data_IF_311232355500
#
_entry.id   IF_311232355500
#
_cell.length_a   1.000
_cell.length_b   1.000
_cell.length_c   1.000
_cell.angle_alpha   90.00
_cell.angle_beta   90.00
_cell.angle_gamma   90.00
#
_symmetry.space_group_name_H-M   'P 1'
#
loop_
_entity.id
_entity.type
_entity.pdbx_description
1 polymer ?
#
# COMPACT_ATOMS: atom_id res chain seq x y z
N UNK A 1 0.74 -1.84 19.13
CA UNK A 1 2.10 -2.42 18.54
C UNK A 1 1.80 -3.71 17.28
N UNK A 2 2.23 -3.04 15.75
CA UNK A 2 1.62 -4.23 14.97
C UNK A 2 2.70 -5.52 15.29
N UNK A 3 1.92 -6.49 15.44
CA UNK A 3 2.31 -7.86 15.44
C UNK A 3 2.06 -8.15 14.07
N UNK A 4 2.52 -9.61 14.02
CA UNK A 4 1.86 -10.33 12.33
C UNK A 4 0.53 -10.75 12.13
N UNK A 5 -0.34 -10.46 13.66
CA UNK A 5 -1.54 -10.67 13.30
C UNK A 5 -2.45 -8.88 12.46
N UNK A 6 -1.50 -8.23 13.31
CA UNK A 6 -1.97 -6.83 12.64
C UNK A 6 -1.70 -7.12 11.08
N UNK A 7 -0.58 -7.20 10.82
CA UNK A 7 0.18 -7.47 9.25
C UNK A 7 -0.69 -7.94 8.63
N UNK A 8 -1.42 -9.27 9.11
CA UNK A 8 -1.80 -10.39 8.66
C UNK A 8 -3.34 -9.75 8.00
N UNK A 9 -4.12 -9.24 9.26
CA UNK A 9 -5.18 -8.40 8.72
C UNK A 9 -5.20 -7.41 7.60
N UNK A 10 -4.32 -6.31 7.77
CA UNK A 10 -3.83 -5.63 6.59
C UNK A 10 -3.43 -6.14 5.70
N UNK A 11 -2.54 -7.10 5.07
CA UNK A 11 -2.49 -7.54 4.01
C UNK A 11 -3.65 -8.30 3.52
N UNK A 12 -4.57 -9.25 3.95
CA UNK A 12 -5.52 -9.57 3.80
C UNK A 12 -7.02 -8.61 2.89
N UNK A 13 -6.84 -7.20 3.77
CA UNK A 13 -7.95 -6.84 3.33
C UNK A 13 -7.05 -5.84 1.93
N UNK A 14 -6.05 -5.35 1.97
CA UNK A 14 -5.40 -4.93 0.76
C UNK A 14 -5.53 -5.72 -0.33
N UNK A 15 -5.20 -6.99 -0.25
CA UNK A 15 -5.47 -8.02 -1.26
C UNK A 15 -6.69 -8.14 -1.82
N UNK A 16 -7.71 -8.12 -0.91
CA UNK A 16 -9.31 -8.26 -1.31
C UNK A 16 -9.72 -7.25 -2.08
N UNK A 17 -9.18 -5.86 -2.03
CA UNK A 17 -9.33 -4.80 -2.61
C UNK A 17 -8.59 -4.20 -3.53
N UNK A 18 -7.13 -4.75 -3.99
CA UNK A 18 -6.00 -4.16 -4.95
C UNK A 18 -5.20 -5.58 -5.96
N UNK A 19 -5.56 -7.14 -5.34
CA UNK A 19 -5.27 -8.03 -6.32
C UNK A 19 -6.07 -7.83 -7.63
N UNK A 20 -5.64 -7.63 -8.55
CA UNK A 20 -5.86 -8.23 -10.30
C UNK A 20 -5.92 -6.75 -10.39
N UNK A 21 -6.21 -5.50 -9.59
CA UNK A 21 -6.21 -4.64 -10.36
C UNK A 21 -4.83 -3.96 -10.42
N UNK A 22 -5.23 -2.56 -11.67
CA UNK A 22 -4.51 -1.89 -12.15
C UNK A 22 -3.72 -0.81 -11.69
N UNK A 23 -2.83 -0.41 -11.36
CA UNK A 23 -2.21 0.86 -10.90
C UNK A 23 -2.58 1.91 -11.85
N UNK A 24 -3.48 2.87 -11.14
CA UNK A 24 -3.87 4.08 -12.30
C UNK A 24 -2.97 5.14 -11.64
N UNK A 25 -2.37 5.21 -10.88
CA UNK A 25 -1.36 6.39 -10.05
C UNK A 25 -0.70 5.56 -8.74
N UNK A 26 0.97 5.93 -8.46
CA UNK A 26 1.97 5.23 -7.64
C UNK A 26 2.55 6.63 -7.59
N UNK A 27 2.25 7.43 -6.11
CA UNK A 27 3.56 8.17 -5.25
C UNK A 27 4.11 7.61 -4.26
N UNK A 28 5.49 7.60 -4.58
CA UNK A 28 6.18 6.56 -3.31
C UNK A 28 6.74 7.79 -3.09
N UNK A 29 6.86 8.24 -1.61
CA UNK A 29 7.57 9.39 -1.33
C UNK A 29 9.20 9.34 -0.10
N UNK A 30 9.30 7.84 -0.10
CA UNK A 30 10.37 7.81 0.67
C UNK A 30 11.76 8.14 -0.52
N UNK A 31 12.21 9.05 0.15
CA UNK A 31 13.34 9.64 -0.78
C UNK A 31 14.41 8.53 -1.61
N UNK A 32 14.36 7.66 -0.92
CA UNK A 32 15.23 6.55 -1.72
C UNK A 32 14.66 5.65 -3.06
N UNK A 33 13.36 6.12 -3.22
CA UNK A 33 12.53 4.77 -3.95
C UNK A 33 11.34 6.30 -4.67
N UNK A 34 11.83 7.71 -4.80
CA UNK A 34 10.73 8.75 -4.68
C UNK A 34 10.81 8.57 -6.57
N UNK A 35 11.63 8.11 -7.28
CA UNK A 35 11.67 7.76 -8.75
C UNK A 35 11.10 6.51 -9.11
N UNK A 36 10.88 5.91 -8.17
CA UNK A 36 10.27 4.59 -8.83
C UNK A 36 8.81 4.73 -9.06
N UNK A 37 8.06 4.41 -10.30
CA UNK A 37 6.90 4.54 -10.83
C UNK A 37 6.20 3.26 -11.02
N UNK A 38 5.09 2.49 -10.85
CA UNK A 38 4.85 1.69 -10.99
C UNK A 38 3.20 1.30 -11.54
N UNK A 39 2.99 3.02 -12.23
CA UNK A 39 1.98 2.97 -12.82
C UNK A 39 1.74 2.19 -14.09
N UNK A 40 0.45 1.61 -14.12
CA UNK A 40 0.32 0.87 -15.15
C UNK A 40 0.48 -0.68 -15.09
N UNK A 41 1.06 -0.85 -13.96
CA UNK A 41 1.56 -2.27 -13.44
C UNK A 41 -0.05 -2.91 -12.76
N UNK A 42 -0.05 -4.01 -13.08
CA UNK A 42 -0.99 -5.10 -12.12
C UNK A 42 -0.38 -5.56 -10.72
N UNK A 43 -1.39 -5.17 -9.62
CA UNK A 43 -1.29 -5.72 -8.26
C UNK A 43 -1.29 -7.73 -8.55
N UNK A 44 -0.16 -8.14 -8.33
CA UNK A 44 -0.31 -9.59 -8.47
C UNK A 44 -0.96 -10.19 -7.10
N UNK A 45 -0.79 -9.75 -5.88
CA UNK A 45 -0.89 -10.15 -4.48
C UNK A 45 -0.66 -9.63 -3.75
N UNK A 46 -0.87 -9.29 -2.20
CA UNK A 46 -0.34 -8.30 -0.93
C UNK A 46 -0.42 -9.24 -0.50
N UNK A 47 0.47 -9.49 0.70
CA UNK A 47 0.79 -10.58 1.52
C UNK A 47 1.83 -10.25 3.06
N UNK A 48 1.29 -11.28 3.77
CA UNK A 48 2.22 -10.47 4.96
C UNK A 48 2.99 -11.86 5.61
N UNK A 49 4.41 -11.62 5.39
CA UNK A 49 5.48 -12.12 5.76
C UNK A 49 6.43 -11.51 7.66
N UNK A 50 5.64 -12.22 8.63
CA UNK A 50 6.12 -11.69 9.82
C UNK A 50 5.40 -10.23 10.49
N UNK A 51 6.00 -9.22 10.45
CA UNK A 51 5.35 -8.24 10.48
C UNK A 51 6.30 -6.94 8.99
N UNK A 52 6.03 -7.67 7.60
CA UNK A 52 6.47 -7.15 6.76
C UNK A 52 5.06 -7.35 5.86
N UNK A 53 4.75 -6.21 5.12
CA UNK A 53 3.86 -6.26 4.22
C UNK A 53 4.50 -6.31 2.82
N UNK A 54 4.17 -7.31 1.68
CA UNK A 54 4.67 -7.21 0.73
C UNK A 54 3.53 -7.27 -0.77
N UNK A 55 3.97 -6.16 -1.42
CA UNK A 55 2.76 -6.31 -2.35
C UNK A 55 3.65 -6.25 -3.71
N UNK A 56 3.11 -7.31 -4.56
CA UNK A 56 3.54 -7.59 -5.78
C UNK A 56 3.18 -6.87 -6.67
N UNK A 57 3.53 -6.63 -7.43
CA UNK A 57 3.32 -5.17 -8.38
C UNK A 57 3.65 -5.87 -9.36
N UNK A 58 3.46 -6.59 -10.63
CA UNK A 58 4.15 -6.86 -12.24
C UNK A 58 5.06 -7.78 -11.83
N UNK A 59 6.44 -7.52 -12.01
CA UNK A 59 7.38 -8.27 -11.48
C UNK A 59 7.94 -7.89 -10.39
N UNK A 60 7.91 -6.83 -9.94
CA UNK A 60 8.20 -6.55 -8.21
C UNK A 60 7.37 -6.43 -7.43
N UNK A 61 8.59 -6.12 -6.12
CA UNK A 61 7.92 -6.08 -4.79
C UNK A 61 8.31 -5.12 -4.01
N UNK A 62 7.05 -4.51 -3.34
CA UNK A 62 7.01 -3.21 -2.33
C UNK A 62 7.23 -4.15 -1.40
N UNK A 63 8.32 -3.68 -0.26
CA UNK A 63 8.52 -3.98 0.81
C UNK A 63 8.59 -2.78 1.78
N UNK A 64 7.37 -3.40 2.86
CA UNK A 64 6.43 -2.49 3.61
C UNK A 64 7.19 -3.11 5.12
N UNK A 65 7.90 -2.46 6.03
CA UNK A 65 7.65 -2.82 7.13
C UNK A 65 6.76 -1.80 8.23
N UNK A 66 5.72 -2.56 8.99
CA UNK A 66 4.83 -1.41 10.03
C UNK A 66 5.56 -1.74 11.22
N UNK A 67 5.99 -0.45 11.31
CA UNK A 67 6.20 -0.31 13.32
C UNK A 67 5.01 0.10 13.84
N UNK A 68 5.59 0.99 14.99
CA UNK A 68 4.46 0.96 15.82
C UNK A 68 3.36 1.92 15.37
N UNK A 69 3.81 3.05 14.12
CA UNK A 69 3.45 3.90 14.16
C UNK A 69 2.81 4.11 12.61
N UNK A 70 3.55 2.95 12.11
CA UNK A 70 3.16 2.49 10.67
C UNK A 70 1.92 2.05 10.30
N UNK A 71 1.04 2.10 9.43
CA UNK A 71 -0.58 1.99 8.68
C UNK A 71 -0.67 2.10 7.37
N UNK A 72 -1.56 1.28 6.96
CA UNK A 72 -2.29 1.48 5.48
C UNK A 72 -3.73 1.79 5.51
N UNK A 73 -4.24 2.61 5.19
CA UNK A 73 -5.87 2.76 4.59
C UNK A 73 -6.42 2.76 3.79
N UNK A 74 -7.36 2.26 3.05
CA UNK A 74 -8.14 2.19 1.99
C UNK A 74 -9.39 3.23 2.10
N UNK A 75 -9.15 4.21 1.59
CA UNK A 75 -10.15 4.88 0.85
C UNK A 75 -10.99 4.54 -0.04
N UNK A 76 -12.36 5.53 -0.72
CA UNK A 76 -12.79 5.47 -1.84
C UNK A 76 -11.97 6.65 -2.70
N UNK A 77 -12.48 6.63 -3.90
CA UNK A 77 -12.03 8.28 -4.70
C UNK A 77 -12.78 9.28 -4.07
N UNK A 78 -11.76 10.41 -3.76
CA UNK A 78 -13.05 11.81 -3.28
C UNK A 78 -12.79 11.82 -1.72
N UNK A 79 -12.76 10.83 -1.56
CA UNK A 79 -12.91 10.80 0.15
C UNK A 79 -11.63 11.79 0.87
N UNK A 80 -12.17 12.13 1.84
CA UNK A 80 -10.70 12.65 2.81
C UNK A 80 -10.46 11.77 3.68
N UNK A 81 -8.85 11.46 3.63
CA UNK A 81 -8.22 11.35 4.71
C UNK A 81 -8.36 11.09 5.93
N UNK A 82 -7.83 10.00 6.70
CA UNK A 82 -8.25 10.11 8.18
C UNK A 82 -6.80 10.79 8.77
N UNK A 83 -5.97 10.53 7.78
CA UNK A 83 -4.42 11.11 8.50
C UNK A 83 -4.02 12.67 7.08
N UNK A 84 -3.30 13.30 7.76
CA UNK A 84 -2.38 13.90 7.27
C UNK A 84 -1.82 13.96 6.31
N UNK A 85 -2.25 14.31 4.84
CA UNK A 85 -1.69 13.75 3.44
C UNK A 85 -0.32 13.89 3.49
N UNK A 86 0.42 14.76 4.20
CA UNK A 86 2.23 14.90 4.08
C UNK A 86 2.75 13.78 5.24
N UNK A 87 1.89 13.45 5.78
CA UNK A 87 2.65 12.03 6.17
C UNK A 87 2.29 10.70 5.89
N UNK A 88 1.81 10.59 4.53
CA UNK A 88 1.84 9.78 3.79
C UNK A 88 3.05 9.39 3.31
N UNK A 89 3.70 8.20 3.51
CA UNK A 89 4.98 7.66 2.32
C UNK A 89 4.63 7.15 0.61
N UNK A 90 3.15 6.29 1.20
CA UNK A 90 3.14 5.81 -0.55
C UNK A 90 1.75 5.76 -0.42
N UNK A 91 1.59 6.33 -2.04
CA UNK A 91 0.07 6.15 -2.04
C UNK A 91 -0.20 5.17 -3.57
N UNK A 92 -0.86 4.65 -3.34
CA UNK A 92 -1.17 3.92 -4.92
C UNK A 92 -2.55 3.59 -4.92
N UNK A 93 -2.78 4.23 -6.33
CA UNK A 93 -4.36 4.41 -6.59
C UNK A 93 -4.70 3.20 -7.97
N UNK A 94 -6.08 2.61 -7.46
CA UNK A 94 -6.49 2.01 -8.99
C UNK A 94 -7.71 2.23 -9.22
N UNK A 95 -8.81 1.83 -10.10
CA UNK A 95 -10.04 2.57 -10.69
C UNK A 95 -11.05 3.05 -9.47
N UNK A 96 -10.37 1.60 -8.50
CA UNK A 96 -11.70 1.21 -7.23
C UNK A 96 -11.30 1.77 -5.91
N UNK A 97 -10.02 2.24 -5.79
CA UNK A 97 -9.89 2.39 -4.24
C UNK A 97 -8.62 3.38 -4.54
N UNK A 98 -7.80 3.84 -3.38
CA UNK A 98 -6.46 4.74 -2.79
C UNK A 98 -6.11 4.25 -1.49
N UNK A 99 -5.19 3.28 -1.96
CA UNK A 99 -4.33 2.68 -0.57
C UNK A 99 -2.96 3.65 -0.03
N UNK A 100 -3.22 4.20 1.32
CA UNK A 100 -2.18 4.45 1.69
C UNK A 100 -1.46 4.35 2.64
N UNK A 101 0.06 4.23 2.66
CA UNK A 101 0.87 4.17 3.44
C UNK A 101 1.46 5.26 4.55
N UNK A 102 1.23 4.66 5.76
CA UNK A 102 1.93 5.80 6.46
C UNK A 102 2.67 5.45 7.19
#
# INVERSE_FOLDING_TARGET
>A
MPEGDTVYRTAKNLNAALAGAVLTRCDIRVPKFATVDFTGQRIREVVSRGKHLLLRVGDFTVHSHLKMEGSWHLYQHGTNWRRPAHTARIVLETADWVAVGY
#
